data_IF_341922266088
#
_entry.id   IF_341922266088
#
_cell.length_a   1.000
_cell.length_b   1.000
_cell.length_c   1.000
_cell.angle_alpha   90.00
_cell.angle_beta   90.00
_cell.angle_gamma   90.00
#
_symmetry.space_group_name_H-M   'P 1'
#
loop_
_entity.id
_entity.type
_entity.pdbx_description
1 polymer ?
#
# COMPACT_ATOMS: atom_id res chain seq x y z
N UNK A 1 -20.10 -3.93 -7.43
CA UNK A 1 -19.24 -5.10 -7.82
C UNK A 1 -17.63 -4.46 -8.65
N UNK A 2 -16.81 -5.28 -7.31
CA UNK A 2 -15.48 -4.82 -7.63
C UNK A 2 -14.88 -5.08 -8.77
N UNK A 3 -13.74 -3.81 -9.21
CA UNK A 3 -13.18 -3.83 -9.98
C UNK A 3 -12.40 -5.01 -10.48
N UNK A 4 -12.47 -5.86 -11.45
CA UNK A 4 -11.52 -6.84 -11.32
C UNK A 4 -10.35 -6.54 -12.19
N UNK A 5 -9.31 -5.79 -11.33
CA UNK A 5 -8.20 -5.68 -11.84
C UNK A 5 -7.12 -6.69 -13.01
N UNK A 6 -7.54 -6.80 -13.58
CA UNK A 6 -7.43 -8.39 -14.90
C UNK A 6 -6.50 -7.54 -15.94
N UNK A 7 -6.01 -6.54 -16.01
CA UNK A 7 -5.06 -5.84 -17.30
C UNK A 7 -3.89 -5.73 -16.08
N UNK A 8 -2.47 -6.10 -17.35
CA UNK A 8 -1.90 -5.88 -16.79
C UNK A 8 -1.22 -4.35 -16.10
N UNK A 9 -1.42 -3.35 -17.16
CA UNK A 9 -1.05 -2.18 -16.84
C UNK A 9 -1.69 -1.26 -15.70
N UNK A 10 -2.91 -2.28 -15.30
CA UNK A 10 -3.63 -1.81 -14.30
C UNK A 10 -2.70 -2.02 -13.11
N UNK A 11 -2.10 -3.23 -12.71
CA UNK A 11 -1.54 -3.87 -11.96
C UNK A 11 -0.24 -3.43 -11.67
N UNK A 12 0.44 -3.23 -13.07
CA UNK A 12 2.21 -2.10 -12.92
C UNK A 12 1.73 -0.38 -12.13
N UNK A 13 0.75 -0.01 -12.49
CA UNK A 13 0.33 1.31 -12.09
C UNK A 13 0.04 0.71 -10.34
N UNK A 14 -1.09 -0.31 -10.14
CA UNK A 14 -0.65 -0.24 -8.87
C UNK A 14 0.10 -0.51 -7.91
N UNK A 15 1.61 -1.26 -8.30
CA UNK A 15 2.72 -1.21 -7.95
C UNK A 15 3.30 -0.42 -7.76
N UNK A 16 3.01 0.49 -8.36
CA UNK A 16 3.88 2.13 -8.54
C UNK A 16 3.23 3.50 -7.68
N UNK A 17 1.92 2.97 -7.93
CA UNK A 17 1.12 4.12 -7.16
C UNK A 17 -0.38 3.79 -6.68
N UNK A 18 -0.08 3.10 -5.94
CA UNK A 18 -1.61 2.41 -5.16
C UNK A 18 -3.00 3.15 -5.00
N UNK A 19 -2.55 4.16 -4.83
CA UNK A 19 -3.65 5.31 -4.63
C UNK A 19 -4.36 5.64 -5.86
N UNK A 20 -3.90 5.88 -7.03
CA UNK A 20 -4.47 5.98 -8.17
C UNK A 20 -4.75 4.94 -8.49
N UNK A 21 -4.96 3.76 -8.20
CA UNK A 21 -5.85 2.75 -8.73
C UNK A 21 -7.09 2.06 -7.79
N UNK A 22 -6.71 2.23 -6.24
CA UNK A 22 -7.65 2.33 -5.16
C UNK A 22 -7.91 3.15 -4.42
N UNK A 23 -9.40 3.41 -3.96
CA UNK A 23 -9.68 4.35 -3.29
C UNK A 23 -8.85 4.14 -1.58
N UNK A 24 -9.16 2.78 -1.24
CA UNK A 24 -8.89 2.60 -0.30
C UNK A 24 -7.94 1.07 -0.03
N UNK A 25 -7.41 0.85 1.16
CA UNK A 25 -6.03 -0.35 1.29
C UNK A 25 -6.97 -1.60 1.15
N UNK A 26 -8.53 -1.65 1.82
CA UNK A 26 -8.93 -2.80 1.57
C UNK A 26 -9.65 -3.90 0.35
N UNK A 27 -9.59 -2.52 -0.36
CA UNK A 27 -10.06 -2.89 -1.94
C UNK A 27 -8.57 -3.51 -2.48
N UNK A 28 -7.66 -3.59 -1.96
CA UNK A 28 -6.41 -4.33 -2.63
C UNK A 28 -6.46 -5.87 -1.81
N UNK A 29 -6.72 -6.10 -0.36
CA UNK A 29 -7.05 -7.50 0.36
C UNK A 29 -8.15 -7.77 -0.53
N UNK A 30 -9.07 -7.12 -0.93
CA UNK A 30 -10.57 -7.87 -1.66
C UNK A 30 -10.39 -8.07 -3.39
N UNK A 31 -9.38 -7.89 -3.99
CA UNK A 31 -8.66 -7.92 -5.18
C UNK A 31 -8.39 -9.16 -5.48
N UNK A 32 -8.40 -10.10 -6.91
CA UNK A 32 -8.09 -11.13 -7.06
C UNK A 32 -6.82 -11.18 -7.34
N UNK A 33 -5.69 -10.56 -6.54
CA UNK A 33 -4.57 -10.27 -6.98
C UNK A 33 -3.97 -11.62 -5.93
N UNK A 34 -2.48 -12.16 -6.83
CA UNK A 34 -1.81 -12.95 -5.95
C UNK A 34 -1.29 -12.29 -4.48
N UNK A 35 -1.08 -13.13 -3.00
CA UNK A 35 -1.27 -12.09 -1.74
C UNK A 35 0.45 -11.80 -1.95
N UNK A 36 1.38 -12.09 -2.60
CA UNK A 36 2.76 -11.18 -2.80
C UNK A 36 2.39 -9.81 -3.35
N UNK A 37 1.62 -9.54 -4.35
CA UNK A 37 1.34 -8.43 -4.92
C UNK A 37 0.37 -7.60 -4.12
N UNK A 38 -0.43 -8.57 -2.94
CA UNK A 38 -1.21 -6.89 -2.43
C UNK A 38 -0.43 -6.87 -1.42
N UNK A 39 0.49 -7.32 -1.08
CA UNK A 39 1.43 -7.27 0.11
C UNK A 39 2.17 -5.81 -0.32
N UNK A 40 3.35 -6.02 -1.47
CA UNK A 40 3.85 -5.30 -2.39
C UNK A 40 3.28 -3.88 -2.20
N UNK A 41 2.07 -3.86 -3.46
CA UNK A 41 1.08 -2.82 -3.04
C UNK A 41 1.11 -1.90 -1.98
N UNK A 42 0.45 -2.64 -0.61
CA UNK A 42 0.24 -2.29 0.50
C UNK A 42 1.14 -1.39 0.65
N UNK A 43 2.51 -2.27 1.09
CA UNK A 43 3.76 -1.98 1.20
C UNK A 43 4.22 -0.40 0.54
N UNK A 44 3.70 -0.20 -0.76
CA UNK A 44 4.41 1.04 -1.73
C UNK A 44 3.30 2.10 -0.65
N UNK A 45 2.27 1.88 -0.55
CA UNK A 45 1.10 2.70 -0.11
C UNK A 45 1.50 3.23 1.39
N UNK A 46 2.18 2.43 2.11
CA UNK A 46 2.59 2.34 3.08
C UNK A 46 3.68 3.41 3.62
N UNK A 47 4.71 3.45 2.38
CA UNK A 47 5.91 4.13 2.00
C UNK A 47 5.70 5.87 2.11
N UNK A 48 4.60 5.82 0.77
CA UNK A 48 4.05 7.29 0.29
C UNK A 48 3.39 7.77 1.24
N UNK A 49 2.43 6.93 2.13
CA UNK A 49 1.46 7.34 2.87
C UNK A 49 2.55 8.37 3.91
N UNK A 50 3.54 7.40 4.68
CA UNK A 50 4.68 8.27 5.41
C UNK A 50 5.38 9.45 4.89
N UNK A 51 6.06 9.12 3.46
CA UNK A 51 6.54 10.33 3.21
C UNK A 51 5.36 11.74 2.83
N UNK A 52 4.53 11.68 2.42
CA UNK A 52 3.43 12.76 2.40
C UNK A 52 2.73 13.27 4.08
N UNK A 53 3.19 12.21 4.91
CA UNK A 53 3.19 12.58 6.55
C UNK A 53 4.24 13.93 6.85
N UNK A 54 5.77 12.99 6.48
CA UNK A 54 6.70 14.05 6.23
C UNK A 54 6.77 15.27 5.55
N UNK A 55 6.19 15.51 4.45
CA UNK A 55 5.91 16.41 3.82
C UNK A 55 4.69 17.21 4.05
N UNK A 56 3.44 17.08 5.51
CA UNK A 56 3.27 17.30 6.12
C UNK A 56 3.30 18.42 7.09
N UNK A 57 4.14 17.16 7.88
CA UNK A 57 4.83 17.95 9.30
C UNK A 57 5.37 19.00 9.40
N UNK A 58 5.88 19.73 8.25
CA UNK A 58 6.11 21.08 7.99
C UNK A 58 5.20 22.14 8.25
N UNK A 59 3.68 22.16 8.48
CA UNK A 59 2.29 22.56 8.58
C UNK A 59 1.56 22.11 9.02
N UNK A 60 1.77 21.91 11.04
CA UNK A 60 0.94 22.43 11.74
C UNK A 60 -0.54 21.54 11.66
N UNK A 61 -0.62 20.24 11.87
CA UNK A 61 -1.46 19.49 13.07
C UNK A 61 -1.55 17.69 12.70
N UNK A 62 -0.89 17.38 13.89
CA UNK A 62 -0.32 16.28 14.11
C UNK A 62 -1.63 15.35 14.42
N UNK A 63 -2.52 14.82 13.40
CA UNK A 63 -2.96 13.60 13.16
C UNK A 63 -2.58 12.27 12.42
N UNK A 64 -2.24 11.56 12.69
CA UNK A 64 -2.22 10.16 12.19
C UNK A 64 -3.06 10.55 11.12
N UNK A 65 -3.13 10.38 9.37
CA UNK A 65 -3.68 10.41 8.22
C UNK A 65 -4.55 8.93 8.74
N UNK A 66 -5.85 9.10 8.90
CA UNK A 66 -6.09 7.31 8.72
C UNK A 66 -6.17 6.59 7.77
N UNK A 67 -5.69 6.88 6.21
CA UNK A 67 -5.16 6.00 5.88
C UNK A 67 -3.76 5.20 6.10
N UNK A 68 -2.88 5.34 6.97
CA UNK A 68 -1.50 4.75 7.56
C UNK A 68 -2.11 3.68 8.14
N UNK A 69 -3.20 3.71 9.35
CA UNK A 69 -3.68 2.78 10.17
C UNK A 69 -4.50 1.69 8.97
N UNK A 70 -5.47 2.24 8.27
CA UNK A 70 -6.03 1.36 7.05
C UNK A 70 -5.16 0.34 6.46
N UNK A 71 -4.27 1.23 5.88
CA UNK A 71 -3.04 0.55 5.58
C UNK A 71 -1.98 -0.65 6.15
N UNK A 72 -1.74 -0.36 7.78
CA UNK A 72 -1.36 -1.43 8.60
C UNK A 72 -2.84 -2.54 8.87
N UNK A 73 -3.88 -2.25 8.83
CA UNK A 73 -4.83 -3.43 9.06
C UNK A 73 -5.02 -4.39 7.82
N UNK A 74 -4.58 -3.53 6.63
CA UNK A 74 -5.04 -4.54 5.66
C UNK A 74 -3.84 -5.54 5.39
N UNK A 75 -2.40 -4.90 5.68
CA UNK A 75 -1.10 -5.69 5.39
C UNK A 75 -1.43 -6.88 6.53
N UNK A 76 -2.36 -6.64 8.07
CA UNK A 76 -2.54 -7.31 9.40
C UNK A 76 -2.96 -8.61 8.36
N UNK A 77 -3.74 -8.46 7.35
CA UNK A 77 -4.85 -9.17 6.60
C UNK A 77 -3.87 -9.69 5.95
N UNK A 78 -3.10 -9.83 5.03
CA UNK A 78 -2.43 -10.52 3.85
C UNK A 78 -1.15 -10.53 4.40
N UNK A 79 -0.52 -10.83 5.46
CA UNK A 79 1.15 -10.54 5.66
C UNK A 79 0.64 -10.71 7.20
N UNK A 80 0.36 -11.30 7.78
CA UNK A 80 0.20 -11.51 9.21
C UNK A 80 0.96 -12.02 10.21
N UNK A 81 2.29 -12.94 10.06
CA UNK A 81 3.79 -12.51 10.35
C UNK A 81 4.63 -11.52 9.89
N UNK A 82 4.39 -10.87 9.43
CA UNK A 82 5.14 -10.11 8.63
C UNK A 82 6.52 -9.82 8.16
N UNK A 83 6.81 -11.00 7.73
CA UNK A 83 7.69 -11.77 7.10
C UNK A 83 8.45 -10.92 5.71
N UNK A 84 7.23 -10.44 5.10
CA UNK A 84 7.59 -9.61 3.83
C UNK A 84 7.60 -8.26 3.67
N UNK A 85 7.80 -7.78 5.01
CA UNK A 85 8.60 -6.31 5.44
C UNK A 85 10.00 -6.24 5.21
N UNK A 86 10.63 -7.54 5.33
CA UNK A 86 12.00 -7.42 5.84
C UNK A 86 12.65 -7.25 3.70
N UNK A 87 11.67 -8.03 3.33
CA UNK A 87 12.21 -8.15 2.08
C UNK A 87 12.07 -6.78 1.34
N UNK A 88 11.18 -6.53 1.12
CA UNK A 88 10.20 -4.52 0.94
C UNK A 88 11.50 -3.54 0.74
N UNK A 89 12.27 -3.88 2.50
CA UNK A 89 12.99 -3.25 2.80
C UNK A 89 14.03 -2.65 2.05
N UNK A 90 14.61 -3.79 1.11
CA UNK A 90 15.76 -4.09 0.43
C UNK A 90 15.85 -3.67 -0.98
N UNK A 91 14.57 -3.50 -1.48
CA UNK A 91 14.16 -3.68 -2.49
C UNK A 91 13.60 -1.87 -2.62
N UNK A 92 13.49 -1.20 -1.63
CA UNK A 92 13.04 -0.37 -1.32
C UNK A 92 14.25 0.91 -2.15
N UNK A 93 15.34 0.28 -1.04
CA UNK A 93 16.54 1.29 -1.00
C UNK A 93 17.56 1.22 -2.17
N UNK A 94 17.15 0.38 -3.72
CA UNK A 94 17.54 0.66 -4.36
C UNK A 94 16.96 0.96 -5.91
N UNK A 95 16.30 2.04 -5.34
CA UNK A 95 15.71 2.84 -6.37
C UNK A 95 16.36 4.36 -6.56
#
# INVERSE_FOLDING_TARGET
MKASLTNAAAIEKAMTSPSSVFDRPDEVVSSDLPTPQKIEILRRWQFDAHALQRATDENMSGGNPPMLDEINAALTIVDPSGASAGAFRRAAQKA
#
